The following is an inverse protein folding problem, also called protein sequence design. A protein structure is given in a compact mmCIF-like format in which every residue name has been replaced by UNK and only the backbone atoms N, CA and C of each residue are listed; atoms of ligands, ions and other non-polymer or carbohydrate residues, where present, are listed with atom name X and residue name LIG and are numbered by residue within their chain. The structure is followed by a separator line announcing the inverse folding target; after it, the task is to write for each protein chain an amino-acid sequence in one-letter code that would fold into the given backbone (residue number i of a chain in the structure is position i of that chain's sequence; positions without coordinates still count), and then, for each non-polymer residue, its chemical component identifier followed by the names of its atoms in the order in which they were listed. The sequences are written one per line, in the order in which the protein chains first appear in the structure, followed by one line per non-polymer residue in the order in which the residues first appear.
data_IF_454136738476
#
_entry.id   IF_454136738476
#
_cell.length_a   1.000
_cell.length_b   1.000
_cell.length_c   1.000
_cell.angle_alpha   90.00
_cell.angle_beta   90.00
_cell.angle_gamma   90.00
#
_symmetry.space_group_name_H-M   'P 1'
#
loop_
_entity.id
_entity.type
_entity.pdbx_description
1 polymer ?
#
# COMPACT_ATOMS: atom_id res chain seq x y z
N UNK A 1 31.03 -12.82 7.86
CA UNK A 1 29.12 -12.73 7.32
C UNK A 1 29.30 -12.43 5.69
N UNK A 2 30.17 -12.58 4.71
CA UNK A 2 29.78 -13.08 3.83
C UNK A 2 29.80 -14.81 3.61
N UNK A 3 31.05 -15.14 4.24
CA UNK A 3 31.04 -16.43 3.84
C UNK A 3 29.31 -17.49 4.84
N UNK A 4 28.30 -16.45 5.36
CA UNK A 4 27.45 -16.97 5.97
C UNK A 4 26.50 -16.98 4.30
N UNK A 5 26.55 -16.32 4.05
CA UNK A 5 25.72 -15.62 2.66
C UNK A 5 25.97 -16.79 1.65
N UNK A 6 27.31 -17.23 1.23
CA UNK A 6 27.76 -18.24 -0.02
C UNK A 6 27.14 -19.41 0.80
N UNK A 7 27.52 -19.91 1.77
CA UNK A 7 26.99 -21.06 2.18
C UNK A 7 25.51 -21.41 1.87
N UNK A 8 24.83 -20.75 2.30
CA UNK A 8 23.23 -20.21 2.17
C UNK A 8 23.23 -20.42 0.78
N UNK A 9 23.27 -19.71 -0.23
CA UNK A 9 23.13 -19.68 -1.34
C UNK A 9 23.36 -21.36 -2.04
N UNK A 10 24.66 -21.75 -1.75
CA UNK A 10 25.31 -23.06 -2.63
C UNK A 10 24.17 -24.14 -1.93
N UNK A 11 23.21 -24.17 -1.11
CA UNK A 11 22.64 -24.38 -0.10
C UNK A 11 21.22 -24.98 -0.83
N UNK A 12 20.71 -23.39 -1.68
CA UNK A 12 19.58 -23.20 -2.08
C UNK A 12 19.74 -23.77 -3.65
N UNK A 13 20.81 -23.50 -4.29
CA UNK A 13 20.99 -23.68 -5.64
C UNK A 13 21.60 -25.63 -5.74
N UNK A 14 21.69 -26.15 -4.47
CA UNK A 14 21.75 -27.44 -4.75
C UNK A 14 19.87 -28.12 -4.49
N UNK A 15 19.50 -27.47 -3.89
CA UNK A 15 18.03 -28.01 -3.33
C UNK A 15 17.24 -27.90 -5.02
N UNK A 16 17.38 -26.48 -5.25
CA UNK A 16 17.08 -26.15 -6.51
C UNK A 16 17.11 -27.07 -7.78
N UNK A 17 18.57 -27.51 -7.74
CA UNK A 17 18.92 -28.04 -8.82
C UNK A 17 18.27 -29.35 -8.62
N UNK A 18 18.24 -29.94 -7.41
CA UNK A 18 17.85 -31.50 -7.00
C UNK A 18 16.34 -31.43 -7.30
N UNK A 19 15.38 -30.42 -7.02
CA UNK A 19 14.03 -30.52 -7.42
C UNK A 19 13.77 -30.16 -8.98
N UNK A 20 14.55 -29.44 -9.51
CA UNK A 20 14.24 -29.46 -11.35
C UNK A 20 14.92 -30.58 -11.76
N UNK A 21 15.99 -30.90 -11.38
CA UNK A 21 16.10 -32.77 -12.19
C UNK A 21 15.13 -33.67 -11.56
N UNK A 22 14.59 -33.87 -10.28
CA UNK A 22 12.98 -34.31 -10.01
C UNK A 22 11.80 -34.35 -10.77
N UNK A 23 11.70 -33.33 -10.95
CA UNK A 23 10.49 -32.70 -11.66
C UNK A 23 10.45 -33.05 -13.45
N UNK A 24 11.78 -32.68 -13.77
CA UNK A 24 12.30 -32.73 -15.21
C UNK A 24 11.92 -34.49 -15.49
N UNK A 25 12.96 -34.86 -14.64
CA UNK A 25 12.76 -36.75 -15.40
C UNK A 25 11.20 -36.92 -15.27
N UNK A 26 10.51 -36.90 -14.23
CA UNK A 26 9.28 -36.82 -14.29
C UNK A 26 8.86 -36.65 -15.35
N UNK A 27 8.50 -35.34 -15.71
CA UNK A 27 8.12 -34.79 -17.02
C UNK A 27 8.81 -35.41 -18.54
N UNK A 28 9.67 -36.26 -18.17
CA UNK A 28 10.26 -36.87 -19.45
C UNK A 28 9.96 -38.14 -19.23
N UNK A 29 9.50 -38.38 -18.08
CA UNK A 29 9.05 -39.94 -18.09
C UNK A 29 7.30 -40.07 -18.59
N UNK A 30 6.47 -38.75 -19.05
CA UNK A 30 5.11 -39.06 -19.16
C UNK A 30 5.86 -38.93 -21.31
N UNK A 31 4.11 -39.43 -21.83
CA UNK A 31 4.45 -39.74 -23.08
C UNK A 31 4.38 -38.38 -23.55
N UNK A 32 4.37 -38.43 -25.11
CA UNK A 32 4.38 -36.49 -25.77
C UNK A 32 3.19 -36.51 -26.31
N UNK A 33 2.26 -36.63 -25.49
CA UNK A 33 0.61 -36.55 -25.68
C UNK A 33 0.18 -35.77 -24.01
N UNK A 34 0.47 -36.14 -23.63
CA UNK A 34 0.93 -35.95 -21.83
C UNK A 34 2.06 -34.48 -22.04
N UNK A 35 3.19 -34.52 -22.04
CA UNK A 35 3.72 -33.57 -22.00
C UNK A 35 2.93 -32.21 -22.90
N UNK A 36 3.01 -32.70 -23.95
CA UNK A 36 2.01 -31.81 -24.90
C UNK A 36 0.95 -31.08 -24.24
N UNK A 37 0.02 -31.63 -23.62
CA UNK A 37 -1.15 -30.83 -22.75
C UNK A 37 -0.72 -30.64 -21.79
N UNK A 38 0.46 -30.67 -20.81
CA UNK A 38 0.60 -29.89 -19.84
C UNK A 38 1.47 -28.59 -20.27
N UNK A 39 2.01 -28.94 -21.52
CA UNK A 39 2.89 -27.85 -21.93
C UNK A 39 1.71 -26.58 -22.35
N UNK A 40 0.26 -27.30 -23.60
CA UNK A 40 -0.72 -26.33 -23.48
C UNK A 40 -1.48 -25.59 -22.59
N UNK A 41 -1.76 -26.80 -21.21
CA UNK A 41 -2.66 -26.43 -20.39
C UNK A 41 -1.73 -25.16 -19.07
N UNK A 42 -0.44 -25.27 -18.72
CA UNK A 42 0.33 -24.50 -18.67
C UNK A 42 0.28 -23.24 -18.75
N UNK A 43 0.69 -23.33 -20.16
CA UNK A 43 0.43 -21.96 -21.33
C UNK A 43 -1.29 -21.05 -21.60
N UNK A 44 -1.76 -22.06 -21.14
CA UNK A 44 -3.28 -21.66 -21.16
C UNK A 44 -3.52 -21.17 -19.57
N UNK A 45 -3.46 -21.62 -18.74
CA UNK A 45 -3.26 -20.82 -16.99
C UNK A 45 -1.94 -19.74 -17.35
N UNK A 46 -1.45 -19.48 -17.87
CA UNK A 46 -0.23 -18.59 -17.66
C UNK A 46 -0.72 -17.05 -18.38
N UNK A 47 -1.53 -17.69 -19.25
CA UNK A 47 -2.65 -16.84 -20.24
C UNK A 47 -3.95 -16.33 -19.60
N UNK A 48 -4.45 -17.18 -18.92
CA UNK A 48 -5.58 -16.65 -18.00
C UNK A 48 -5.39 -16.05 -17.13
N UNK A 49 -3.86 -16.31 -16.27
CA UNK A 49 -3.90 -15.01 -15.36
C UNK A 49 -3.15 -14.18 -15.60
N UNK A 50 -2.50 -13.90 -17.24
CA UNK A 50 -2.45 -12.48 -17.67
C UNK A 50 -3.81 -12.11 -17.64
N UNK A 51 -4.40 -12.42 -18.48
CA UNK A 51 -6.06 -12.48 -19.08
C UNK A 51 -6.49 -11.35 -18.02
N UNK A 52 -6.55 -12.26 -16.50
CA UNK A 52 -7.31 -11.78 -15.59
C UNK A 52 -6.55 -10.30 -14.58
N UNK A 53 -5.22 -10.13 -14.55
CA UNK A 53 -4.40 -9.17 -14.24
C UNK A 53 -4.95 -8.01 -15.50
N UNK A 54 -5.16 -8.46 -16.73
CA UNK A 54 -5.28 -7.13 -17.28
C UNK A 54 -7.03 -7.01 -17.26
N UNK A 55 -7.78 -7.80 -17.43
CA UNK A 55 -9.35 -7.45 -17.02
C UNK A 55 -9.27 -6.50 -15.89
N UNK A 56 -8.54 -7.30 -14.93
CA UNK A 56 -8.48 -6.45 -13.40
C UNK A 56 -7.87 -5.03 -13.71
N UNK A 57 -6.71 -4.78 -14.76
CA UNK A 57 -6.51 -3.98 -14.65
C UNK A 57 -7.03 -2.51 -15.21
N UNK A 58 -7.58 -2.82 -16.49
CA UNK A 58 -9.03 -2.36 -17.04
C UNK A 58 -9.91 -2.23 -16.20
N UNK A 59 -10.54 -3.20 -15.73
CA UNK A 59 -11.93 -2.94 -14.81
C UNK A 59 -11.17 -1.94 -13.25
N UNK A 60 -9.87 -2.28 -13.08
CA UNK A 60 -9.83 -1.31 -12.13
C UNK A 60 -9.33 0.08 -12.81
N UNK A 61 -9.30 0.43 -14.05
CA UNK A 61 -9.01 1.94 -14.84
C UNK A 61 -10.03 2.03 -14.76
N UNK A 62 -11.37 1.95 -14.74
CA UNK A 62 -12.56 2.68 -13.88
C UNK A 62 -13.15 2.82 -12.72
N UNK A 63 -12.19 1.47 -12.17
CA UNK A 63 -11.95 2.22 -10.49
C UNK A 63 -10.83 2.67 -10.28
N UNK A 64 -9.63 3.29 -11.11
CA UNK A 64 -8.60 3.93 -11.14
C UNK A 64 -8.91 5.31 -11.58
N UNK A 65 -10.04 5.39 -12.24
CA UNK A 65 -10.40 6.87 -11.99
C UNK A 65 -11.95 7.39 -10.78
N UNK A 66 -11.51 5.88 -9.73
CA UNK A 66 -12.26 6.34 -8.49
C UNK A 66 -10.82 5.64 -7.90
N UNK A 67 -9.77 6.49 -7.77
CA UNK A 67 -8.96 6.87 -7.03
C UNK A 67 -9.85 8.22 -6.48
N UNK A 68 -10.67 7.61 -5.56
CA UNK A 68 -11.37 8.41 -4.68
C UNK A 68 -11.15 9.98 -3.71
N UNK A 69 -11.46 10.52 -4.39
CA UNK A 69 -10.73 12.02 -3.67
C UNK A 69 -12.01 11.97 -2.63
N UNK A 70 -11.68 10.73 -2.13
CA UNK A 70 -12.58 11.08 -0.35
C UNK A 70 -11.78 10.28 0.20
N UNK A 71 -10.73 10.99 1.03
CA UNK A 71 -11.39 11.29 2.57
C UNK A 71 -12.73 10.61 3.10
N UNK A 72 -12.76 9.51 2.61
CA UNK A 72 -14.19 8.58 2.81
C UNK A 72 -13.92 8.67 4.30
N UNK A 73 -15.20 9.24 4.61
CA UNK A 73 -15.29 9.64 6.25
C UNK A 73 -15.09 8.44 7.03
N UNK A 74 -14.53 8.68 8.16
CA UNK A 74 -13.94 7.37 8.76
C UNK A 74 -15.17 7.02 9.49
N UNK A 75 -15.64 5.57 9.28
CA UNK A 75 -16.95 4.82 9.53
C UNK A 75 -16.79 5.37 11.04
N UNK A 76 -18.04 5.94 11.48
CA UNK A 76 -18.33 6.33 12.35
C UNK A 76 -18.04 5.50 13.87
N UNK A 77 -17.28 5.51 14.57
CA UNK A 77 -17.33 5.09 16.19
C UNK A 77 -18.53 6.06 16.67
N UNK A 78 -19.70 5.82 17.61
CA UNK A 78 -19.75 6.80 18.49
C UNK A 78 -19.28 7.33 19.40
N UNK A 79 -18.49 8.34 19.08
CA UNK A 79 -17.84 9.32 19.90
C UNK A 79 -18.72 9.68 20.95
N UNK A 80 -18.27 10.37 21.86
CA UNK A 80 -18.81 11.17 22.88
C UNK A 80 -19.27 12.23 22.04
N UNK A 81 -20.58 13.04 22.33
CA UNK A 81 -21.10 13.75 21.63
C UNK A 81 -20.71 15.27 22.54
N UNK A 82 -19.64 15.51 22.45
CA UNK A 82 -19.35 16.70 22.89
C UNK A 82 -17.62 17.03 22.27
N UNK A 83 -17.94 17.48 21.27
CA UNK A 83 -16.92 18.18 20.38
C UNK A 83 -16.42 19.07 20.38
N UNK A 84 -15.70 19.81 21.05
CA UNK A 84 -15.15 21.50 20.73
C UNK A 84 -14.42 21.57 19.45
N UNK A 85 -15.16 23.17 19.21
CA UNK A 85 -14.49 23.32 18.29
C UNK A 85 -13.13 23.64 17.61
N UNK A 86 -12.39 23.12 19.03
CA UNK A 86 -10.83 23.06 19.16
C UNK A 86 -10.26 21.85 18.33
N UNK A 87 -11.61 21.30 18.20
CA UNK A 87 -10.88 19.36 18.26
C UNK A 87 -10.73 19.05 16.73
N UNK A 88 -9.60 18.41 16.49
CA UNK A 88 -8.98 17.96 15.03
C UNK A 88 -9.60 16.48 15.03
N UNK A 89 -10.19 16.30 13.81
CA UNK A 89 -10.15 14.37 13.49
C UNK A 89 -9.11 13.83 12.63
N UNK A 90 -7.76 13.26 13.04
CA UNK A 90 -6.62 12.83 13.01
C UNK A 90 -6.80 12.26 11.57
N UNK A 91 -6.44 12.33 10.27
CA UNK A 91 -6.39 11.87 9.19
C UNK A 91 -5.30 10.56 8.89
N UNK A 92 -3.88 10.86 8.74
CA UNK A 92 -2.79 10.26 8.50
C UNK A 92 -1.54 11.10 8.77
N UNK A 93 -0.39 10.47 7.82
CA UNK A 93 0.87 10.77 8.00
C UNK A 93 1.28 11.50 6.55
N UNK A 94 1.85 12.48 5.85
CA UNK A 94 2.50 12.23 4.68
C UNK A 94 4.02 12.32 4.80
N UNK A 95 4.37 11.48 3.97
CA UNK A 95 6.02 11.57 3.92
C UNK A 95 6.87 10.98 2.48
N UNK A 96 7.34 11.83 1.80
CA UNK A 96 8.37 11.96 0.92
C UNK A 96 9.59 12.80 0.71
N UNK A 97 10.21 12.55 -0.04
CA UNK A 97 11.25 13.83 -0.67
C UNK A 97 10.66 14.65 -1.35
N UNK A 98 10.96 15.76 -1.31
CA UNK A 98 10.68 16.98 -2.30
C UNK A 98 11.92 17.62 -2.58
N UNK A 99 12.61 17.92 -3.70
CA UNK A 99 13.85 18.88 -4.07
C UNK A 99 15.07 18.45 -3.38
N UNK A 100 15.01 16.93 -2.54
CA UNK A 100 16.04 16.38 -2.21
C UNK A 100 16.23 16.13 -0.52
N UNK A 101 15.02 16.63 -0.05
CA UNK A 101 14.95 17.25 0.99
C UNK A 101 13.95 15.96 1.52
N UNK A 102 14.26 14.68 2.89
CA UNK A 102 13.11 14.51 3.41
C UNK A 102 11.65 15.18 4.23
N UNK A 103 10.80 15.04 4.00
CA UNK A 103 9.89 16.03 4.48
C UNK A 103 8.49 15.09 4.80
N UNK A 104 8.11 15.12 6.31
CA UNK A 104 7.41 15.03 7.04
C UNK A 104 6.00 15.49 7.74
N UNK A 105 4.57 15.32 7.57
CA UNK A 105 4.17 16.27 8.14
C UNK A 105 2.53 15.14 8.52
N UNK A 106 1.75 15.35 9.65
CA UNK A 106 0.58 15.15 9.76
C UNK A 106 -0.52 16.02 9.47
N UNK A 107 -1.47 14.97 9.15
CA UNK A 107 -2.99 15.59 8.41
C UNK A 107 -4.16 15.43 9.40
N UNK A 108 -4.95 16.16 9.41
CA UNK A 108 -6.28 16.23 10.44
C UNK A 108 -7.37 17.28 9.92
N UNK A 109 -8.22 17.25 10.41
CA UNK A 109 -8.97 17.75 9.81
C UNK A 109 -10.47 18.44 10.43
N UNK A 110 -10.79 19.37 10.46
CA UNK A 110 -11.72 19.72 11.61
C UNK A 110 -13.46 20.01 11.46
N UNK A 111 -14.12 20.21 12.18
CA UNK A 111 -15.93 19.71 11.95
C UNK A 111 -16.31 20.31 10.93
N UNK A 112 -15.59 21.59 10.35
CA UNK A 112 -15.82 21.88 8.94
C UNK A 112 -15.69 21.52 7.49
N UNK A 113 -14.78 20.78 7.63
CA UNK A 113 -13.76 19.77 6.79
C UNK A 113 -12.62 20.71 6.01
N UNK A 114 -12.44 21.53 6.98
CA UNK A 114 -10.92 22.18 6.54
C UNK A 114 -9.76 21.23 7.20
N UNK A 115 -8.49 20.90 5.92
CA UNK A 115 -7.50 20.07 6.51
C UNK A 115 -6.41 21.19 7.19
N UNK A 116 -5.76 20.85 7.85
CA UNK A 116 -4.78 21.15 8.50
C UNK A 116 -3.16 20.22 8.87
N UNK A 117 -2.40 20.76 8.80
CA UNK A 117 -0.71 20.06 8.73
C UNK A 117 -0.18 20.46 10.05
N UNK A 118 0.24 19.46 10.39
CA UNK A 118 1.52 20.15 11.44
C UNK A 118 2.49 18.75 11.44
N UNK A 119 3.94 19.41 11.53
CA UNK A 119 5.51 18.60 11.23
C UNK A 119 5.19 18.16 12.63
N UNK A 120 5.53 18.80 13.52
CA UNK A 120 5.76 18.43 14.84
C UNK A 120 4.78 18.58 16.11
N UNK A 121 3.38 17.78 15.87
CA UNK A 121 2.43 18.18 16.67
C UNK A 121 2.38 17.59 17.86
N UNK A 122 2.46 18.24 19.22
CA UNK A 122 2.70 17.76 20.56
C UNK A 122 2.39 16.53 21.11
N UNK A 123 2.47 15.55 22.10
CA UNK A 123 2.68 14.55 22.05
C UNK A 123 1.20 14.07 22.80
N UNK A 124 0.91 15.36 23.96
CA UNK A 124 -0.57 15.20 25.32
C UNK A 124 -1.22 15.73 24.55
N UNK A 125 -1.45 16.79 23.41
CA UNK A 125 -2.89 17.48 22.85
C UNK A 125 -2.32 17.40 21.31
N UNK A 126 -2.10 16.49 20.54
CA UNK A 126 -1.44 15.98 19.12
C UNK A 126 -2.81 16.67 18.56
N UNK A 127 -3.84 16.65 18.69
CA UNK A 127 -4.85 16.91 17.71
C UNK A 127 -5.79 18.20 18.46
N UNK A 128 -5.52 19.06 18.74
CA UNK A 128 -6.12 19.93 19.72
C UNK A 128 -5.34 21.39 18.36
N UNK A 129 -6.36 22.33 18.31
CA UNK A 129 -5.96 23.55 17.25
C UNK A 129 -5.25 24.04 18.11
N UNK A 130 -3.95 24.52 17.24
CA UNK A 130 -2.99 25.36 17.68
C UNK A 130 -2.68 25.36 16.65
N UNK A 131 -1.49 26.73 16.88
CA UNK A 131 -1.35 27.63 16.01
C UNK A 131 -0.62 26.75 15.39
N UNK A 132 0.25 26.03 15.73
CA UNK A 132 1.21 25.04 14.72
C UNK A 132 0.51 24.20 13.79
N UNK A 133 -0.99 23.70 13.80
CA UNK A 133 -1.78 23.09 12.86
C UNK A 133 -2.11 24.60 11.80
N UNK A 134 -1.55 24.26 10.93
CA UNK A 134 -1.67 24.99 9.64
C UNK A 134 -2.64 24.79 8.73
N UNK A 135 -3.58 25.41 8.26
CA UNK A 135 -4.71 25.10 7.49
C UNK A 135 -3.76 24.86 5.81
N UNK A 136 -3.87 24.19 4.60
CA UNK A 136 -3.67 23.48 3.52
C UNK A 136 -4.77 23.77 2.38
N UNK A 137 -5.03 24.43 1.62
CA UNK A 137 -5.65 24.27 0.90
C UNK A 137 -5.85 23.13 -0.15
N UNK A 138 -7.01 22.80 -0.71
CA UNK A 138 -6.88 21.56 -1.29
C UNK A 138 -5.94 21.27 -2.60
N UNK A 139 -5.54 22.49 -3.11
CA UNK A 139 -4.99 22.36 -4.65
C UNK A 139 -3.40 22.34 -3.48
N UNK A 140 -3.21 22.81 -2.47
CA UNK A 140 -1.75 22.34 -2.13
C UNK A 140 -1.63 20.95 -1.66
N UNK A 141 -2.56 20.33 -0.69
CA UNK A 141 -2.58 19.07 -0.79
C UNK A 141 -2.51 18.34 -2.01
N UNK A 142 -2.94 18.73 -3.09
CA UNK A 142 -3.04 17.82 -4.28
C UNK A 142 -1.12 17.79 -4.70
N UNK A 143 -0.37 18.70 -4.51
CA UNK A 143 0.43 19.09 -4.64
C UNK A 143 1.54 17.72 -3.96
N UNK A 144 1.44 17.99 -2.81
CA UNK A 144 2.41 16.95 -1.97
C UNK A 144 1.72 15.48 -2.39
N UNK A 145 0.55 15.31 -2.30
CA UNK A 145 0.04 13.60 -3.05
C UNK A 145 1.01 13.86 -4.40
N UNK A 146 1.48 13.99 -5.55
CA UNK A 146 1.58 13.84 -6.48
C UNK A 146 3.66 13.11 -5.88
N UNK A 147 4.21 13.96 -4.97
CA UNK A 147 5.28 13.81 -4.49
C UNK A 147 5.42 12.81 -3.52
N UNK A 148 4.49 13.17 -1.97
CA UNK A 148 4.36 12.32 -0.62
C UNK A 148 3.33 11.37 -0.84
N UNK A 149 3.73 10.14 -0.11
CA UNK A 149 2.91 8.87 0.00
C UNK A 149 2.10 9.10 1.42
N UNK A 150 1.30 9.09 1.21
CA UNK A 150 -0.10 8.97 2.16
C UNK A 150 -0.03 8.11 3.30
N UNK A 151 -0.13 8.63 4.65
CA UNK A 151 0.21 6.90 5.70
C UNK A 151 -1.32 7.23 6.65
N UNK A 152 -2.19 6.51 6.59
CA UNK A 152 -3.55 6.63 7.01
C UNK A 152 -2.79 6.64 8.52
N UNK A 153 -4.08 6.75 9.16
CA UNK A 153 -3.92 6.55 10.78
C UNK A 153 -4.26 4.69 11.12
N UNK A 154 -3.57 3.57 11.07
CA UNK A 154 -3.77 2.59 11.23
C UNK A 154 -4.04 2.73 13.08
N UNK A 155 -5.54 2.40 13.11
CA UNK A 155 -6.01 2.21 14.18
C UNK A 155 -5.39 0.73 14.81
N UNK A 156 -5.21 0.67 15.88
CA UNK A 156 -5.34 -0.37 16.66
C UNK A 156 -6.61 -0.96 16.56
N UNK A 157 -7.22 -1.78 15.95
CA UNK A 157 -8.26 -2.43 15.09
C UNK A 157 -9.23 -2.62 14.56
N UNK A 158 -8.10 -2.86 13.30
CA UNK A 158 -8.57 -3.67 11.39
C UNK A 158 -8.53 -4.99 11.95
N UNK A 159 -8.16 -5.78 13.12
CA UNK A 159 -8.26 -7.28 12.29
C UNK A 159 -9.57 -7.61 11.69
N UNK A 160 -10.11 -7.96 10.30
CA UNK A 160 -10.84 -8.92 9.85
C UNK A 160 -10.01 -9.79 9.82
#
# INVERSE_FOLDING_TARGET
MEDLKDNTQRTIDAVLTRIIGKANDWFNRQSLRRRKQIVIGGGGAIALISLIILVRAFTDQDNRQHIDTTISQPMLMPMPLTRSNEQLTPLGKMKGEIDGEFEAFYLAVDSAGTIYMNREPPFENAYEKSPDWKAISREKLKQYEQVLHFLPIRGKGARR
#
